data_IF_549360585427
#
_entry.id   IF_549360585427
#
_cell.length_a   1.000
_cell.length_b   1.000
_cell.length_c   1.000
_cell.angle_alpha   90.00
_cell.angle_beta   90.00
_cell.angle_gamma   90.00
#
_symmetry.space_group_name_H-M   'P 1'
#
loop_
_entity.id
_entity.type
_entity.pdbx_description
1 polymer ?
#
# COMPACT_ATOMS: atom_id res chain seq x y z
N UNK A 1 8.92 -2.96 4.90
CA UNK A 1 8.30 -2.96 3.20
C UNK A 1 7.36 -2.37 3.42
N UNK A 2 7.01 -1.32 2.29
CA UNK A 2 5.78 -0.99 2.05
C UNK A 2 5.19 -1.08 0.74
N UNK A 3 3.68 -1.86 0.67
CA UNK A 3 3.38 -2.13 -0.13
C UNK A 3 1.35 -1.40 0.16
N UNK A 4 1.46 -0.55 -1.74
CA UNK A 4 0.14 -0.16 -1.99
C UNK A 4 -0.81 -1.55 -2.10
N UNK A 5 -2.26 -1.62 -1.89
CA UNK A 5 -3.49 -2.31 -2.48
C UNK A 5 -4.35 -1.53 -3.51
N UNK A 6 -4.71 -1.94 -4.99
CA UNK A 6 -5.60 -1.44 -5.88
C UNK A 6 -6.66 -2.38 -5.13
N UNK A 7 -7.84 -1.26 -5.02
CA UNK A 7 -9.19 -1.81 -4.42
C UNK A 7 -9.45 -1.66 -3.06
N UNK A 8 -10.70 -2.39 -2.67
CA UNK A 8 -10.92 -1.70 -1.00
C UNK A 8 -10.03 -1.94 0.09
N UNK A 9 -10.85 -1.72 1.65
CA UNK A 9 -10.14 -1.86 2.51
C UNK A 9 -10.04 -3.22 2.91
N UNK A 10 -11.24 -4.11 2.47
CA UNK A 10 -11.38 -5.41 2.71
C UNK A 10 -10.65 -6.28 2.08
N UNK A 11 -9.97 -6.06 0.53
CA UNK A 11 -9.21 -6.08 0.02
C UNK A 11 -7.52 -6.55 0.41
N UNK A 12 -7.41 -5.01 0.81
CA UNK A 12 -6.43 -4.72 1.90
C UNK A 12 -6.00 -5.38 2.90
N UNK A 13 -6.95 -5.83 3.67
CA UNK A 13 -6.85 -6.66 4.98
C UNK A 13 -6.29 -8.14 4.38
N UNK A 14 -6.93 -8.36 3.51
CA UNK A 14 -6.78 -9.64 2.82
C UNK A 14 -5.19 -10.22 2.62
N UNK A 15 -4.92 -9.35 1.30
CA UNK A 15 -3.39 -8.97 0.99
C UNK A 15 -2.73 -8.77 2.07
N UNK A 16 -2.81 -7.93 3.18
CA UNK A 16 -1.98 -7.77 4.15
C UNK A 16 -1.78 -9.33 5.43
N UNK A 17 -2.80 -10.06 5.42
CA UNK A 17 -3.01 -11.31 5.91
C UNK A 17 -2.01 -12.48 5.03
N UNK A 18 -2.63 -12.56 3.69
CA UNK A 18 -1.50 -13.47 3.01
C UNK A 18 -0.19 -12.66 2.65
N UNK A 19 0.51 -11.68 2.84
CA UNK A 19 1.61 -11.15 2.81
C UNK A 19 2.65 -11.55 4.23
N UNK A 20 1.75 -11.40 5.72
CA UNK A 20 2.10 -11.88 6.46
C UNK A 20 2.24 -13.50 6.58
N UNK A 21 1.73 -14.63 6.01
CA UNK A 21 1.59 -15.63 6.11
C UNK A 21 3.05 -16.46 5.00
N UNK A 22 3.13 -15.55 4.23
CA UNK A 22 3.78 -15.47 3.20
C UNK A 22 5.48 -14.96 3.31
N UNK A 23 5.31 -14.43 4.20
CA UNK A 23 6.58 -13.34 4.74
C UNK A 23 7.78 -14.29 4.86
N UNK A 24 7.91 -15.74 5.33
CA UNK A 24 9.01 -16.38 5.48
C UNK A 24 9.19 -17.11 4.20
N UNK A 25 8.49 -17.31 3.25
CA UNK A 25 8.47 -17.89 1.66
C UNK A 25 9.49 -16.56 0.84
N UNK A 26 8.95 -15.54 0.86
CA UNK A 26 9.56 -14.25 0.32
C UNK A 26 10.86 -13.91 1.15
N UNK A 27 11.12 -14.12 2.30
CA UNK A 27 12.37 -14.20 3.07
C UNK A 27 13.10 -15.03 2.76
N UNK A 28 13.23 -16.35 2.40
CA UNK A 28 13.82 -17.59 1.56
C UNK A 28 14.32 -17.15 0.22
N UNK A 29 13.46 -17.09 -0.13
CA UNK A 29 13.33 -16.37 -1.67
C UNK A 29 14.36 -15.87 -2.05
N UNK A 30 14.21 -14.23 -1.34
CA UNK A 30 15.10 -12.91 -0.70
C UNK A 30 16.71 -13.26 -0.75
N UNK A 31 16.72 -14.37 0.51
CA UNK A 31 18.10 -15.28 0.71
C UNK A 31 18.58 -15.75 -0.22
N UNK A 32 18.00 -16.23 -1.20
CA UNK A 32 18.76 -16.75 -2.12
C UNK A 32 19.72 -16.27 -3.30
N UNK A 33 18.96 -14.90 -3.07
CA UNK A 33 19.86 -14.01 -4.30
C UNK A 33 21.21 -12.81 -3.42
N UNK A 34 20.68 -13.09 -2.51
CA UNK A 34 21.59 -12.11 -1.60
C UNK A 34 22.36 -11.93 -0.88
N UNK A 35 23.79 -11.90 -0.80
CA UNK A 35 24.73 -12.60 0.41
C UNK A 35 25.06 -11.80 1.49
N UNK A 36 23.88 -12.81 2.45
CA UNK A 36 23.61 -11.69 4.23
C UNK A 36 24.17 -12.82 5.16
N UNK A 37 25.17 -12.43 5.92
CA UNK A 37 25.15 -13.13 7.75
C UNK A 37 23.92 -13.02 7.61
N UNK A 38 23.03 -12.93 7.87
CA UNK A 38 22.06 -12.47 8.10
C UNK A 38 20.45 -11.87 7.84
N UNK A 39 19.55 -12.72 7.10
CA UNK A 39 18.80 -11.92 6.55
C UNK A 39 17.72 -11.06 8.05
N UNK A 40 16.78 -9.96 7.55
CA UNK A 40 16.01 -9.83 8.12
C UNK A 40 14.77 -10.26 8.67
N UNK A 41 14.21 -9.91 9.97
CA UNK A 41 12.79 -10.43 9.59
C UNK A 41 11.61 -9.33 8.43
N UNK A 42 10.86 -9.56 7.85
CA UNK A 42 10.31 -8.60 6.47
C UNK A 42 8.80 -8.34 7.84
N UNK A 43 8.60 -6.89 8.09
CA UNK A 43 7.61 -6.45 8.03
C UNK A 43 6.82 -5.92 6.86
N UNK A 44 5.77 -6.31 6.84
CA UNK A 44 4.67 -5.54 5.68
C UNK A 44 3.87 -4.40 6.19
N UNK A 45 4.01 -3.36 5.77
CA UNK A 45 3.46 -2.17 6.15
C UNK A 45 2.22 -1.59 4.84
N UNK A 46 0.80 -1.51 5.04
CA UNK A 46 0.02 -1.10 3.88
C UNK A 46 0.20 0.16 3.99
N UNK A 47 0.49 1.22 2.07
CA UNK A 47 1.05 2.74 2.63
C UNK A 47 -0.28 3.07 2.21
N UNK A 48 -0.84 3.92 3.21
CA UNK A 48 -2.37 4.70 2.53
C UNK A 48 -2.13 5.90 2.30
N UNK A 49 -0.80 6.32 1.79
CA UNK A 49 -0.30 7.69 1.21
C UNK A 49 -1.41 8.07 -0.27
N UNK A 50 -1.44 6.83 -0.71
CA UNK A 50 -2.19 6.57 -2.42
C UNK A 50 -3.73 7.38 -2.26
N UNK A 51 -4.21 6.16 -1.35
CA UNK A 51 -5.34 6.46 -1.01
C UNK A 51 -5.78 8.12 -0.14
N UNK A 52 -5.02 8.48 0.41
CA UNK A 52 -5.20 9.55 1.18
C UNK A 52 -5.19 10.79 0.18
N UNK A 53 -4.00 10.67 -0.96
CA UNK A 53 -3.97 11.41 -1.88
C UNK A 53 -4.80 11.60 -3.39
N UNK A 54 -5.61 10.31 -3.33
CA UNK A 54 -6.81 10.36 -4.06
C UNK A 54 -7.91 10.98 -3.61
N UNK A 55 -8.38 11.34 -2.26
CA UNK A 55 -9.39 11.61 -1.50
C UNK A 55 -9.09 13.63 -1.30
N UNK A 56 -7.49 13.58 -1.37
CA UNK A 56 -7.67 15.34 -1.31
C UNK A 56 -7.79 15.55 -2.64
N UNK A 57 -7.28 15.36 -3.80
CA UNK A 57 -7.78 15.50 -5.17
C UNK A 57 -9.23 15.99 -5.27
N UNK A 58 -10.28 14.57 -5.18
CA UNK A 58 -11.17 14.50 -5.26
C UNK A 58 -12.14 15.82 -3.99
N UNK A 59 -11.85 16.31 -2.67
CA UNK A 59 -12.18 17.42 -1.98
C UNK A 59 -11.15 18.73 -2.73
N UNK A 60 -10.48 18.78 -3.67
CA UNK A 60 -10.15 19.93 -4.49
C UNK A 60 -11.23 20.27 -5.33
N UNK A 61 -10.78 18.69 -6.40
CA UNK A 61 -12.05 19.09 -7.34
C UNK A 61 -13.60 19.35 -7.19
N UNK A 62 -13.90 18.82 -5.71
CA UNK A 62 -15.30 19.44 -5.51
C UNK A 62 -15.48 20.97 -4.74
N UNK A 63 -14.27 21.49 -4.67
CA UNK A 63 -14.47 22.70 -4.27
C UNK A 63 -13.88 23.42 -5.10
N UNK A 64 -13.29 23.47 -6.75
CA UNK A 64 -13.44 24.01 -7.65
C UNK A 64 -15.16 24.11 -8.38
N UNK A 65 -15.36 22.57 -8.64
CA UNK A 65 -16.47 22.94 -8.88
C UNK A 65 -17.85 23.95 -8.22
N UNK A 66 -17.50 23.80 -6.88
CA UNK A 66 -18.57 25.06 -6.01
C UNK A 66 -18.10 26.22 -6.71
N UNK A 67 -17.21 26.95 -6.67
CA UNK A 67 -16.37 28.03 -6.50
C UNK A 67 -16.95 28.47 -8.30
N UNK A 68 -16.92 27.87 -9.41
CA UNK A 68 -17.39 27.91 -10.47
C UNK A 68 -18.82 28.05 -10.54
N UNK A 69 -20.07 29.03 -10.11
CA UNK A 69 -21.33 29.16 -10.45
C UNK A 69 -21.52 29.15 -12.45
N UNK A 70 -22.33 28.27 -12.26
CA UNK A 70 -22.21 28.84 -13.94
C UNK A 70 -21.80 29.80 -14.74
N UNK A 71 -21.39 29.67 -15.88
CA UNK A 71 -21.63 30.51 -17.22
C UNK A 71 -22.86 29.77 -18.28
#
# INVERSE_FOLDING_TARGET
MFYAVVGDKELAGDCGRWLREKAGEIRSAVGKQIVLKRLPRFEFVHDETSARGARVLQVLDEIDAKERPGT
#
